data_IF_097164610900
#
_entry.id   IF_097164610900
#
_cell.length_a   1.000
_cell.length_b   1.000
_cell.length_c   1.000
_cell.angle_alpha   90.00
_cell.angle_beta   90.00
_cell.angle_gamma   90.00
#
_symmetry.space_group_name_H-M   'P 1'
#
loop_
_entity.id
_entity.type
_entity.pdbx_description
1 polymer ?
#
# COMPACT_ATOMS: atom_id res chain seq x y z
N UNK A 1 -11.37 -34.85 26.48
CA UNK A 1 -10.43 -35.43 25.73
C UNK A 1 -11.36 -35.63 24.50
N UNK A 2 -11.25 -34.45 24.05
CA UNK A 2 -12.00 -34.73 21.98
C UNK A 2 -10.56 -33.59 21.42
N UNK A 3 -9.88 -34.04 20.88
CA UNK A 3 -8.84 -33.12 20.20
C UNK A 3 -9.42 -32.86 18.84
N UNK A 4 -10.05 -31.77 18.85
CA UNK A 4 -10.48 -30.89 17.54
C UNK A 4 -8.85 -30.55 16.76
N UNK A 5 -8.39 -31.55 15.93
CA UNK A 5 -7.24 -30.87 14.91
C UNK A 5 -7.63 -29.33 14.07
N UNK A 6 -7.07 -28.55 14.37
CA UNK A 6 -7.57 -27.41 13.89
C UNK A 6 -6.22 -27.76 12.08
N UNK A 7 -7.16 -28.16 11.32
CA UNK A 7 -6.41 -27.68 9.77
C UNK A 7 -6.17 -26.65 9.43
N UNK A 8 -5.24 -26.30 9.62
CA UNK A 8 -4.19 -25.38 9.20
C UNK A 8 -3.98 -25.32 7.49
N UNK A 9 -5.01 -24.45 6.81
CA UNK A 9 -4.87 -24.48 5.14
C UNK A 9 -3.89 -23.49 4.74
N UNK A 10 -2.34 -24.00 5.00
CA UNK A 10 -1.50 -22.92 4.36
C UNK A 10 -1.51 -22.84 2.92
N UNK A 11 -2.13 -21.77 2.56
CA UNK A 11 -1.49 -21.51 1.25
C UNK A 11 -0.54 -20.93 1.09
N UNK A 12 0.70 -21.66 0.09
CA UNK A 12 1.31 -20.62 -0.12
C UNK A 12 1.75 -20.10 -1.30
N UNK A 13 2.44 -19.07 -0.93
CA UNK A 13 3.00 -18.09 -2.25
C UNK A 13 4.30 -18.68 -2.73
N UNK A 14 3.77 -18.95 -3.95
CA UNK A 14 4.48 -19.34 -5.04
C UNK A 14 5.59 -18.23 -5.37
N UNK A 15 6.68 -18.62 -5.39
CA UNK A 15 7.86 -17.57 -5.87
C UNK A 15 8.86 -18.19 -6.96
N UNK A 16 8.94 -17.57 -7.94
CA UNK A 16 10.11 -17.68 -8.91
C UNK A 16 9.66 -18.66 -9.94
N UNK A 17 10.03 -18.59 -11.65
CA UNK A 17 10.98 -17.59 -12.31
C UNK A 17 10.72 -17.82 -13.54
N UNK A 18 11.66 -17.72 -14.58
CA UNK A 18 12.58 -16.60 -15.02
C UNK A 18 12.03 -17.12 -17.22
N UNK A 19 12.97 -15.91 -17.81
CA UNK A 19 13.18 -16.23 -18.64
C UNK A 19 12.48 -15.71 -19.63
N UNK A 20 12.79 -14.87 -20.55
CA UNK A 20 12.51 -14.24 -22.08
C UNK A 20 13.31 -13.36 -23.08
N UNK A 21 14.34 -13.79 -23.48
CA UNK A 21 15.00 -12.90 -24.30
C UNK A 21 14.37 -12.67 -25.83
N UNK A 22 14.57 -11.48 -26.25
CA UNK A 22 14.57 -11.51 -27.78
C UNK A 22 15.95 -10.70 -28.45
N UNK A 23 16.54 -11.54 -29.42
CA UNK A 23 17.81 -11.36 -29.75
C UNK A 23 18.14 -9.88 -30.78
N UNK A 24 19.08 -10.33 -30.61
CA UNK A 24 20.38 -8.94 -31.37
C UNK A 24 20.13 -8.17 -32.78
N UNK A 25 20.02 -7.19 -32.61
CA UNK A 25 20.72 -5.93 -33.90
C UNK A 25 21.81 -5.83 -33.43
N UNK A 26 22.65 -6.21 -34.35
CA UNK A 26 23.91 -5.91 -35.17
C UNK A 26 24.60 -4.39 -35.09
N UNK A 27 25.43 -3.76 -34.81
CA UNK A 27 26.02 -2.54 -34.84
C UNK A 27 27.53 -1.99 -35.57
N UNK A 28 27.63 -2.25 -36.97
CA UNK A 28 28.53 -1.40 -37.36
C UNK A 28 28.24 -0.52 -38.70
N UNK A 29 28.55 1.11 -38.83
CA UNK A 29 28.63 1.92 -39.15
C UNK A 29 29.34 3.16 -39.07
N UNK A 30 29.94 3.90 -38.80
CA UNK A 30 30.75 5.05 -38.95
C UNK A 30 30.11 5.79 -39.88
N UNK A 31 29.66 6.96 -40.09
CA UNK A 31 30.30 8.14 -41.00
C UNK A 31 29.84 9.76 -40.69
N UNK A 32 30.44 10.58 -40.78
CA UNK A 32 29.96 11.87 -40.24
C UNK A 32 28.96 12.73 -40.99
N UNK A 33 28.72 13.67 -40.91
CA UNK A 33 28.60 15.12 -41.74
C UNK A 33 28.12 15.85 -40.43
N UNK A 34 28.82 17.08 -40.22
CA UNK A 34 28.40 18.22 -39.94
C UNK A 34 27.15 18.82 -38.56
N UNK A 35 27.79 19.56 -37.60
CA UNK A 35 26.32 20.24 -36.77
C UNK A 35 25.87 21.57 -37.25
N UNK A 36 24.84 21.41 -37.10
CA UNK A 36 23.87 22.91 -37.72
C UNK A 36 23.93 23.87 -36.37
N UNK A 37 24.19 24.77 -36.24
CA UNK A 37 24.33 26.17 -35.51
C UNK A 37 22.74 26.08 -33.92
N UNK A 38 22.63 26.26 -32.96
CA UNK A 38 21.28 26.73 -31.99
C UNK A 38 20.79 27.63 -32.62
N UNK A 39 19.70 27.17 -32.68
CA UNK A 39 17.88 27.62 -32.39
C UNK A 39 18.09 29.01 -31.39
N UNK A 40 18.24 29.86 -31.09
CA UNK A 40 17.66 30.66 -30.01
C UNK A 40 16.33 30.69 -30.03
N UNK A 41 15.23 30.03 -29.30
CA UNK A 41 14.12 29.94 -28.87
C UNK A 41 13.97 31.00 -27.55
N UNK A 42 13.53 31.79 -27.75
CA UNK A 42 12.72 32.92 -26.67
C UNK A 42 12.03 32.13 -25.69
N UNK A 43 12.63 32.48 -24.65
CA UNK A 43 12.36 31.64 -23.37
C UNK A 43 11.18 32.63 -22.73
N UNK A 44 9.78 31.89 -23.17
CA UNK A 44 8.19 32.58 -22.22
C UNK A 44 8.52 32.20 -21.24
N UNK A 45 8.68 32.67 -20.05
CA UNK A 45 8.62 32.77 -18.57
C UNK A 45 6.90 32.29 -18.48
N UNK A 46 6.98 31.05 -18.45
CA UNK A 46 5.87 29.94 -17.77
C UNK A 46 5.22 30.81 -16.20
N UNK A 47 4.91 31.52 -15.96
CA UNK A 47 4.06 32.56 -15.31
C UNK A 47 4.12 30.80 -13.85
N UNK A 48 4.42 30.64 -12.77
CA UNK A 48 3.95 29.78 -11.82
C UNK A 48 2.88 29.78 -11.83
N UNK A 49 1.99 28.13 -12.20
CA UNK A 49 0.43 27.77 -11.69
C UNK A 49 0.47 28.34 -10.39
N UNK A 50 -0.76 28.84 -9.83
CA UNK A 50 -1.26 29.22 -8.88
C UNK A 50 -0.85 28.83 -7.56
N UNK A 51 0.00 28.81 -6.63
CA UNK A 51 0.01 28.26 -5.03
C UNK A 51 -1.17 28.09 -4.48
N UNK A 52 -1.60 26.93 -4.47
CA UNK A 52 -3.22 26.61 -4.26
C UNK A 52 -2.73 26.84 -2.53
N UNK A 53 -3.55 27.67 -1.61
CA UNK A 53 -3.88 28.14 -0.20
C UNK A 53 -3.78 27.46 0.29
N UNK A 54 -2.53 26.20 0.75
CA UNK A 54 -2.46 25.36 1.56
C UNK A 54 -2.32 25.98 2.23
N UNK A 55 -3.63 26.25 3.52
CA UNK A 55 -3.79 26.29 4.40
C UNK A 55 -3.56 24.60 5.38
N UNK A 56 -2.54 24.87 6.26
CA UNK A 56 -2.34 23.20 6.55
C UNK A 56 -3.48 22.38 7.53
N UNK A 57 -3.71 21.66 6.72
CA UNK A 57 -4.60 20.61 6.96
C UNK A 57 -4.70 20.12 8.39
N UNK A 58 -5.78 19.76 9.24
CA UNK A 58 -5.47 19.40 10.74
C UNK A 58 -4.20 17.89 10.47
N UNK A 59 -4.71 17.07 9.21
CA UNK A 59 -3.84 15.92 9.35
C UNK A 59 -2.26 15.94 9.26
N UNK A 60 -1.45 17.27 8.82
CA UNK A 60 -0.65 17.59 9.18
C UNK A 60 0.46 17.24 10.00
N UNK A 61 1.77 16.25 9.78
CA UNK A 61 2.28 15.41 11.09
C UNK A 61 3.27 14.42 10.56
N UNK A 62 3.33 13.47 11.82
CA UNK A 62 4.04 12.16 11.26
C UNK A 62 2.46 11.12 11.49
N UNK A 63 2.61 10.37 10.96
CA UNK A 63 1.90 9.13 11.05
C UNK A 63 2.59 7.81 11.07
N UNK A 64 2.32 6.54 11.86
CA UNK A 64 3.41 5.31 12.20
C UNK A 64 2.35 3.97 12.19
N UNK A 65 2.72 2.87 12.11
CA UNK A 65 2.33 1.98 12.29
C UNK A 65 2.70 1.59 13.61
N UNK A 66 1.73 0.70 14.09
CA UNK A 66 1.84 0.66 15.71
C UNK A 66 3.34 -0.32 16.47
N UNK A 67 3.87 -0.72 15.10
CA UNK A 67 5.46 -0.93 15.79
C UNK A 67 6.51 0.00 15.05
N UNK A 68 6.02 1.11 14.31
CA UNK A 68 6.97 2.02 14.03
C UNK A 68 7.56 1.29 12.83
N UNK A 69 7.77 0.92 12.20
CA UNK A 69 7.88 0.34 11.21
C UNK A 69 7.95 1.12 9.80
N UNK A 70 7.01 2.13 9.65
CA UNK A 70 6.12 2.67 8.84
C UNK A 70 6.20 3.73 9.11
N UNK A 71 6.77 4.75 9.19
CA UNK A 71 6.69 6.08 9.09
C UNK A 71 6.43 7.15 8.32
N UNK A 72 4.96 8.02 8.15
CA UNK A 72 4.62 8.71 6.75
C UNK A 72 4.63 10.08 7.61
N UNK A 73 5.60 11.14 6.52
CA UNK A 73 5.01 12.66 7.36
C UNK A 73 4.65 13.32 6.09
N UNK A 74 3.01 14.13 6.51
CA UNK A 74 2.59 14.46 6.11
C UNK A 74 2.88 16.16 6.55
N UNK A 75 3.50 16.59 5.17
CA UNK A 75 4.20 17.95 4.92
C UNK A 75 2.54 19.47 4.94
N UNK A 76 3.14 20.79 5.93
CA UNK A 76 2.23 21.55 5.23
C UNK A 76 1.81 22.29 3.97
N UNK A 77 2.94 21.42 3.24
CA UNK A 77 2.92 22.29 1.63
C UNK A 77 2.44 20.97 0.65
N UNK A 78 1.62 19.93 1.71
CA UNK A 78 1.56 19.16 0.64
C UNK A 78 2.09 17.94 -0.04
N UNK A 79 3.45 17.77 0.51
CA UNK A 79 4.22 16.43 0.23
C UNK A 79 3.96 15.32 1.36
N UNK A 80 4.35 14.46 0.86
CA UNK A 80 4.46 13.47 2.12
C UNK A 80 5.86 12.71 1.82
N UNK A 81 6.56 12.52 3.05
CA UNK A 81 7.52 11.85 2.57
C UNK A 81 7.57 10.67 3.63
N UNK A 82 7.47 8.81 3.43
CA UNK A 82 7.68 7.87 3.66
C UNK A 82 8.85 7.15 4.17
N UNK A 83 9.02 6.73 4.96
CA UNK A 83 10.04 5.83 5.75
C UNK A 83 9.51 4.48 5.91
N UNK A 84 10.97 3.32 5.79
CA UNK A 84 9.96 1.90 6.26
C UNK A 84 11.37 1.01 6.64
N UNK A 85 11.59 1.11 7.99
CA UNK A 85 12.45 0.36 8.47
C UNK A 85 13.77 1.66 8.73
N UNK A 86 15.13 0.93 8.15
CA UNK A 86 16.11 1.58 8.28
C UNK A 86 15.97 2.62 7.17
N UNK A 87 15.50 2.49 5.83
CA UNK A 87 15.04 3.26 4.09
C UNK A 87 14.21 4.92 4.76
N UNK A 88 14.80 5.38 4.73
CA UNK A 88 14.54 6.94 4.54
C UNK A 88 13.78 7.16 3.52
N UNK A 89 13.00 7.99 3.42
CA UNK A 89 12.47 8.54 1.87
C UNK A 89 12.07 7.20 0.87
N UNK A 90 12.04 6.13 1.21
CA UNK A 90 10.98 4.83 0.59
C UNK A 90 10.25 5.55 -0.19
N UNK A 91 9.22 6.28 -0.04
CA UNK A 91 8.34 6.59 -0.98
C UNK A 91 8.05 8.73 -0.29
N UNK A 92 8.12 9.20 -1.92
CA UNK A 92 7.85 11.02 -1.81
C UNK A 92 6.86 11.09 -2.55
N UNK A 93 5.54 12.22 -2.67
CA UNK A 93 4.97 12.63 -3.62
C UNK A 93 4.14 13.87 -2.74
N UNK A 94 3.35 14.13 -3.54
CA UNK A 94 2.55 15.28 -3.35
C UNK A 94 1.18 14.77 -2.64
N UNK A 95 -0.39 15.20 -2.24
CA UNK A 95 -1.32 14.79 -1.62
C UNK A 95 -2.38 15.24 -1.30
N UNK A 96 -3.27 15.17 -1.42
CA UNK A 96 -4.67 15.75 -1.50
C UNK A 96 -5.67 15.78 -0.56
N UNK A 97 -6.39 16.50 0.27
CA UNK A 97 -7.14 15.71 1.42
C UNK A 97 -8.53 16.57 0.99
N UNK A 98 -9.77 15.65 1.34
CA UNK A 98 -10.80 15.96 0.80
C UNK A 98 -11.97 15.81 2.14
N UNK A 99 -12.29 16.25 2.89
CA UNK A 99 -12.86 15.76 4.37
C UNK A 99 -11.75 14.94 5.42
N UNK A 100 -12.27 13.80 4.87
CA UNK A 100 -11.53 12.88 5.28
C UNK A 100 -10.70 11.67 4.88
N UNK A 101 -10.89 12.27 3.39
CA UNK A 101 -10.16 11.28 2.57
C UNK A 101 -9.28 12.27 1.76
N UNK A 102 -7.83 11.07 1.93
CA UNK A 102 -6.29 11.65 1.15
C UNK A 102 -6.42 10.81 0.06
N UNK A 103 -5.41 11.20 -0.80
CA UNK A 103 -5.09 11.15 -2.32
C UNK A 103 -3.84 11.41 -2.61
N UNK A 104 -2.80 10.51 -2.98
CA UNK A 104 -1.60 10.08 -3.38
C UNK A 104 -1.58 10.49 -4.37
N UNK A 105 0.01 11.01 -4.66
CA UNK A 105 0.47 11.36 -6.49
C UNK A 105 2.02 11.27 -6.42
N UNK A 106 2.48 9.74 -6.46
CA UNK A 106 4.23 9.46 -6.05
C UNK A 106 4.57 9.62 -7.25
N UNK A 107 5.81 10.39 -6.33
CA UNK A 107 6.51 10.98 -7.66
C UNK A 107 7.43 9.98 -8.38
N UNK A 108 7.25 8.69 -8.46
CA UNK A 108 7.50 7.66 -9.57
C UNK A 108 6.32 7.30 -10.01
N UNK A 109 5.18 7.35 -9.78
CA UNK A 109 4.03 7.60 -10.77
C UNK A 109 3.03 6.26 -10.37
N UNK A 110 2.90 6.16 -9.36
CA UNK A 110 1.67 5.55 -8.90
C UNK A 110 1.18 6.64 -7.80
N UNK A 111 -0.07 6.08 -8.00
CA UNK A 111 -1.48 6.55 -6.62
C UNK A 111 -1.88 5.39 -5.87
N UNK A 112 -2.06 6.21 -4.64
CA UNK A 112 -2.79 5.70 -3.85
C UNK A 112 -3.74 6.91 -3.08
N UNK A 113 -4.36 5.92 -2.16
CA UNK A 113 -5.39 6.76 -1.17
C UNK A 113 -5.48 6.13 0.13
N UNK A 114 -6.21 6.83 0.76
CA UNK A 114 -6.74 6.42 2.21
C UNK A 114 -7.49 7.39 2.84
N UNK A 115 -8.20 6.89 4.38
CA UNK A 115 -9.36 7.47 5.03
C UNK A 115 -8.64 7.69 6.32
N UNK A 116 -9.17 9.26 6.36
CA UNK A 116 -8.77 9.27 8.39
C UNK A 116 -9.91 9.12 9.13
N UNK A 117 -9.78 8.50 10.50
CA UNK A 117 -10.70 7.94 11.28
C UNK A 117 -10.35 8.29 12.40
N UNK A 118 -9.85 10.27 13.05
CA UNK A 118 -9.50 10.67 14.14
C UNK A 118 -7.94 10.60 14.33
N UNK A 119 -7.22 9.80 14.99
CA UNK A 119 -5.96 9.68 15.04
C UNK A 119 -5.34 8.55 14.16
N UNK A 120 -6.47 7.89 13.44
CA UNK A 120 -6.13 6.57 12.72
C UNK A 120 -6.24 6.69 11.31
N UNK A 121 -5.50 6.44 10.61
CA UNK A 121 -5.28 6.40 9.03
C UNK A 121 -5.31 5.48 8.33
N UNK A 122 -6.14 4.76 7.74
CA UNK A 122 -6.48 3.51 7.03
C UNK A 122 -5.87 3.76 5.44
N UNK A 123 -4.62 3.45 5.13
CA UNK A 123 -3.91 3.25 4.00
C UNK A 123 -3.23 2.31 3.32
N UNK A 124 -3.24 2.18 2.08
CA UNK A 124 -2.72 0.59 1.70
C UNK A 124 -2.42 -0.78 2.34
N UNK A 125 -3.80 -0.95 2.93
CA UNK A 125 -3.58 -2.50 3.98
C UNK A 125 -3.20 -2.14 5.10
N UNK A 126 -2.53 -1.14 5.63
CA UNK A 126 -2.01 -0.43 6.83
C UNK A 126 -2.56 0.40 7.68
N UNK A 127 -2.79 0.33 8.88
CA UNK A 127 -3.15 1.41 10.09
C UNK A 127 -1.74 1.98 10.33
N UNK A 128 -2.24 3.48 10.11
CA UNK A 128 -1.26 4.32 10.44
C UNK A 128 -1.77 5.26 11.96
N UNK A 129 -1.30 5.55 12.74
CA UNK A 129 -1.50 6.41 14.01
C UNK A 129 -1.22 7.51 14.40
N UNK A 130 -1.56 8.14 14.28
CA UNK A 130 -1.57 9.74 14.85
C UNK A 130 0.46 9.34 16.19
N UNK A 131 1.35 10.00 15.64
CA UNK A 131 2.92 9.57 16.45
C UNK A 131 2.00 10.09 17.51
N UNK A 132 2.49 9.56 18.99
CA UNK A 132 2.26 9.98 19.96
C UNK A 132 1.00 10.14 20.68
N UNK A 133 -0.44 10.09 19.82
CA UNK A 133 -1.65 9.41 20.61
C UNK A 133 -2.14 8.71 21.33
N UNK A 134 -3.44 8.44 21.80
CA UNK A 134 -3.63 7.81 22.07
C UNK A 134 -4.10 6.27 21.49
N UNK A 135 -4.45 6.28 20.52
CA UNK A 135 -4.79 5.36 19.81
C UNK A 135 -3.10 4.45 19.15
N UNK A 136 -2.45 5.07 19.04
CA UNK A 136 -0.88 5.05 18.60
C UNK A 136 -0.58 3.84 19.90
N UNK A 137 -0.55 4.58 21.15
CA UNK A 137 -0.27 3.82 22.21
C UNK A 137 -0.83 2.88 22.78
N UNK A 138 -2.24 2.87 22.76
CA UNK A 138 -3.07 1.70 22.65
C UNK A 138 -2.34 0.13 21.71
N UNK A 139 -2.53 0.53 20.25
CA UNK A 139 -2.07 -0.41 19.32
C UNK A 139 -0.95 -1.07 19.83
N UNK A 140 0.41 -0.13 20.02
CA UNK A 140 1.68 -0.64 20.53
C UNK A 140 1.35 -1.32 21.45
N UNK A 141 0.62 -1.18 22.84
CA UNK A 141 0.45 -1.65 24.13
C UNK A 141 -0.16 -3.16 23.64
N UNK A 142 -0.80 -3.33 22.61
CA UNK A 142 -1.04 -4.43 22.31
C UNK A 142 -1.02 -5.37 21.30
N UNK A 143 0.50 -4.92 21.32
CA UNK A 143 1.63 -5.73 20.17
C UNK A 143 1.40 -5.45 18.89
N UNK A 144 1.13 -4.55 18.26
CA UNK A 144 0.69 -4.55 16.87
C UNK A 144 0.16 -5.37 16.35
N UNK A 145 -1.35 -5.90 17.09
CA UNK A 145 -2.07 -6.63 16.68
C UNK A 145 -3.13 -5.71 15.94
N UNK A 146 -2.98 -5.43 14.76
CA UNK A 146 -4.05 -4.88 13.33
C UNK A 146 -4.89 -5.75 13.11
N UNK A 147 -6.85 -5.63 13.32
CA UNK A 147 -7.38 -6.72 12.80
C UNK A 147 -8.02 -5.56 11.41
N UNK A 148 -7.34 -6.34 10.78
CA UNK A 148 -7.86 -5.49 8.97
C UNK A 148 -9.39 -6.40 8.56
N UNK A 149 -10.12 -5.87 8.41
CA UNK A 149 -11.33 -6.03 7.65
C UNK A 149 -11.10 -6.15 5.92
N UNK A 150 -11.15 -7.08 5.37
CA UNK A 150 -10.67 -7.32 3.68
C UNK A 150 -11.99 -8.09 3.25
N UNK A 151 -12.88 -6.85 2.18
CA UNK A 151 -14.28 -7.60 1.60
C UNK A 151 -13.40 -8.27 0.23
N UNK A 152 -14.14 -9.51 -0.70
CA UNK A 152 -13.54 -10.19 -1.36
C UNK A 152 -14.26 -11.00 -2.03
N UNK A 153 -14.40 -11.12 -3.59
CA UNK A 153 -14.72 -12.18 -4.27
C UNK A 153 -14.01 -12.84 -4.87
N UNK A 154 -13.21 -13.79 -4.28
CA UNK A 154 -12.48 -14.49 -4.69
C UNK A 154 -13.13 -15.80 -5.87
N UNK A 155 -12.64 -16.29 -6.72
CA UNK A 155 -12.89 -17.43 -7.61
C UNK A 155 -12.36 -18.39 -7.22
N UNK A 156 -12.92 -19.47 -6.90
CA UNK A 156 -12.55 -20.80 -6.48
C UNK A 156 -12.54 -21.69 -7.90
N UNK A 157 -11.55 -22.43 -7.53
CA UNK A 157 -11.18 -23.49 -8.70
C UNK A 157 -11.85 -23.86 -9.79
N UNK A 158 -13.06 -24.04 -9.64
CA UNK A 158 -14.21 -24.34 -10.59
C UNK A 158 -14.59 -23.41 -11.09
N UNK A 159 -14.13 -21.76 -11.10
CA UNK A 159 -15.08 -20.62 -12.03
C UNK A 159 -15.69 -19.81 -11.00
N UNK A 160 -16.32 -20.20 -9.85
CA UNK A 160 -17.39 -19.62 -8.94
C UNK A 160 -17.04 -19.14 -8.20
N UNK A 161 -17.53 -17.39 -8.59
CA UNK A 161 -16.95 -16.63 -7.47
C UNK A 161 -18.04 -16.89 -6.63
N UNK A 162 -17.48 -16.51 -5.47
CA UNK A 162 -17.69 -15.87 -4.10
C UNK A 162 -17.43 -15.10 -3.10
N UNK A 163 -18.54 -14.32 -2.34
CA UNK A 163 -18.49 -13.11 -1.68
C UNK A 163 -17.98 -13.83 -0.30
N UNK A 164 -17.26 -13.08 0.59
CA UNK A 164 -16.67 -13.18 1.86
C UNK A 164 -16.10 -11.90 2.87
N UNK A 165 -16.51 -11.59 3.80
CA UNK A 165 -15.84 -10.83 4.79
C UNK A 165 -14.49 -11.85 5.25
N UNK A 166 -13.57 -10.94 5.32
CA UNK A 166 -12.03 -11.95 5.69
C UNK A 166 -11.89 -10.59 7.25
N UNK A 167 -11.70 -11.43 8.60
CA UNK A 167 -10.65 -10.10 9.20
C UNK A 167 -9.62 -10.66 9.63
N UNK A 168 -8.12 -10.68 9.16
CA UNK A 168 -6.99 -10.78 8.73
C UNK A 168 -6.43 -9.93 10.50
N UNK A 169 -6.30 -10.96 11.83
CA UNK A 169 -5.58 -10.27 12.95
C UNK A 169 -4.00 -10.51 12.79
N UNK A 170 -3.25 -9.75 12.22
CA UNK A 170 -1.73 -9.98 12.38
C UNK A 170 -1.00 -9.33 13.58
N UNK A 171 0.27 -10.07 13.42
CA UNK A 171 0.79 -9.72 14.59
C UNK A 171 2.15 -9.77 14.08
N UNK A 172 2.37 -8.04 14.08
CA UNK A 172 4.10 -7.30 13.16
C UNK A 172 5.14 -7.52 14.32
N UNK A 173 6.46 -7.76 13.75
CA UNK A 173 7.66 -7.21 14.27
C UNK A 173 8.36 -6.80 13.28
N UNK A 174 8.58 -5.58 13.47
CA UNK A 174 9.95 -4.79 12.87
C UNK A 174 9.38 -4.75 11.18
N UNK A 175 8.17 -4.50 11.33
CA UNK A 175 7.47 -4.94 9.52
C UNK A 175 6.65 -6.11 9.13
N UNK A 176 7.23 -6.74 9.64
CA UNK A 176 7.34 -8.53 9.49
C UNK A 176 5.69 -9.12 10.12
N UNK A 177 4.97 -9.99 9.51
CA UNK A 177 4.14 -10.52 10.17
C UNK A 177 4.69 -11.10 10.56
N UNK A 178 4.89 -11.84 12.28
CA UNK A 178 5.20 -12.99 12.41
C UNK A 178 4.25 -13.75 13.40
N UNK A 179 2.86 -13.13 13.34
CA UNK A 179 1.70 -14.36 13.51
C UNK A 179 0.95 -13.54 12.34
N UNK A 180 -0.68 -14.56 12.00
CA UNK A 180 -1.71 -14.28 11.19
C UNK A 180 -3.02 -14.79 11.62
N UNK A 181 -4.02 -14.58 11.82
CA UNK A 181 -5.04 -15.21 12.29
C UNK A 181 -5.59 -14.75 10.81
N UNK A 182 -6.77 -15.34 9.98
CA UNK A 182 -7.94 -15.29 9.28
C UNK A 182 -9.46 -15.82 9.98
N UNK A 183 -10.12 -15.23 9.83
CA UNK A 183 -11.34 -15.13 10.84
C UNK A 183 -11.94 -14.65 9.26
N UNK A 184 -13.35 -15.66 8.93
CA UNK A 184 -13.75 -15.90 7.79
C UNK A 184 -15.22 -16.54 8.13
N UNK A 185 -16.07 -15.75 7.25
CA UNK A 185 -17.71 -16.44 7.54
C UNK A 185 -17.63 -17.69 6.78
N UNK A 186 -18.09 -18.58 7.54
CA UNK A 186 -18.00 -20.46 7.55
C UNK A 186 -19.16 -20.73 6.81
N UNK A 187 -20.40 -19.42 7.23
CA UNK A 187 -21.67 -20.05 6.27
C UNK A 187 -21.23 -19.64 5.20
N UNK A 188 -21.20 -18.80 4.38
CA UNK A 188 -20.84 -18.19 3.42
C UNK A 188 -19.79 -19.49 2.80
N UNK A 189 -18.52 -19.73 3.49
CA UNK A 189 -17.90 -20.59 2.73
C UNK A 189 -18.39 -22.15 2.92
N UNK A 190 -19.46 -22.45 3.83
CA UNK A 190 -20.29 -23.63 3.82
C UNK A 190 -20.96 -24.10 2.17
N UNK A 191 -21.76 -22.96 1.83
CA UNK A 191 -22.12 -22.59 0.67
C UNK A 191 -21.46 -22.73 -0.33
N UNK A 192 -20.50 -22.38 -0.68
CA UNK A 192 -19.19 -22.44 -1.84
C UNK A 192 -18.86 -23.69 -1.83
N UNK A 193 -18.87 -24.57 -0.77
CA UNK A 193 -18.15 -26.11 -0.78
C UNK A 193 -18.98 -26.45 -1.26
N UNK A 194 -20.45 -26.42 -0.75
CA UNK A 194 -21.90 -27.49 -1.32
C UNK A 194 -21.94 -26.92 -3.01
N UNK A 195 -21.54 -26.22 -3.66
CA UNK A 195 -21.26 -25.58 -5.28
C UNK A 195 -20.25 -26.19 -5.40
N UNK A 196 -19.29 -26.66 -5.35
CA UNK A 196 -17.79 -27.16 -5.60
C UNK A 196 -17.81 -28.72 -4.96
N UNK A 197 -18.52 -29.32 -6.39
CA UNK A 197 -18.36 -31.03 -5.66
C UNK A 197 -17.23 -31.16 -5.97
N UNK A 198 -16.73 -31.32 -4.99
CA UNK A 198 -15.31 -32.25 -4.83
C UNK A 198 -15.30 -33.41 -4.92
N UNK A 199 -14.06 -33.98 -6.36
CA UNK A 199 -14.35 -35.27 -7.56
C UNK A 199 -14.21 -36.38 -6.06
#
# INVERSE_FOLDING_TARGET
MLSGACLVVLLGACSGGPGGENPAADGTGQDGRRPSPPATALHIPTSPAPTADVSPHPYVGMWVTADGHIRQMLLPNGRYDEARGERESAYTGSYRITGTRIEYDDDTGFSADGTFDGDILHHGGYLFYREGSDAHREARADGAIAPIRFEGDPTAIGGVRHHNEYCWVRQLESGKVVRCYTLLDMVAGGELIDRIELP
#
